data_IF_492175714069
#
_entry.id   IF_492175714069
#
_cell.length_a   1.000
_cell.length_b   1.000
_cell.length_c   1.000
_cell.angle_alpha   90.00
_cell.angle_beta   90.00
_cell.angle_gamma   90.00
#
_symmetry.space_group_name_H-M   'P 1'
#
loop_
_entity.id
_entity.type
_entity.pdbx_description
1 polymer ?
#
# COMPACT_ATOMS: atom_id res chain seq x y z
N UNK A 1 16.35 19.02 23.95
CA UNK A 1 17.47 19.46 24.10
C UNK A 1 17.82 18.96 23.40
N UNK A 2 18.94 19.80 22.62
CA UNK A 2 20.08 18.64 21.09
C UNK A 2 21.98 18.27 21.95
N UNK A 3 21.96 17.02 22.04
CA UNK A 3 23.00 15.88 21.78
C UNK A 3 23.95 15.87 20.87
N UNK A 4 24.68 15.88 20.50
CA UNK A 4 25.42 15.88 19.42
C UNK A 4 26.49 14.24 19.33
N UNK A 5 26.43 13.39 18.31
CA UNK A 5 26.99 12.37 17.66
C UNK A 5 28.49 12.63 17.22
N UNK A 6 28.44 13.59 16.29
CA UNK A 6 29.70 13.66 15.75
C UNK A 6 30.30 15.33 15.65
N UNK A 7 31.43 15.58 15.98
CA UNK A 7 32.24 17.07 15.42
C UNK A 7 32.15 17.99 16.83
N UNK A 8 33.06 18.56 16.65
CA UNK A 8 33.51 19.93 17.50
C UNK A 8 32.14 20.84 18.11
N UNK A 9 32.05 20.87 19.50
CA UNK A 9 31.30 21.27 19.84
C UNK A 9 30.64 22.43 19.49
N UNK A 10 29.49 22.98 19.28
CA UNK A 10 28.69 23.98 19.20
C UNK A 10 27.49 23.38 20.40
N UNK A 11 27.33 24.67 21.24
CA UNK A 11 26.36 24.48 22.05
C UNK A 11 24.60 24.67 21.17
N UNK A 12 24.31 23.29 21.09
CA UNK A 12 23.38 23.53 20.65
C UNK A 12 21.90 23.22 21.42
N UNK A 13 22.19 23.30 22.88
CA UNK A 13 21.00 23.00 23.97
C UNK A 13 20.33 24.17 23.84
N UNK A 14 18.94 23.98 23.93
CA UNK A 14 17.94 24.57 23.55
C UNK A 14 17.63 25.49 22.84
N UNK A 15 17.82 25.75 21.68
CA UNK A 15 17.83 26.49 20.64
C UNK A 15 16.46 25.59 19.24
N UNK A 16 15.80 26.43 18.70
CA UNK A 16 15.18 25.70 17.68
C UNK A 16 15.60 25.29 16.25
N UNK A 17 15.48 24.41 16.07
CA UNK A 17 15.74 23.92 15.05
C UNK A 17 16.21 25.04 13.54
N UNK A 18 15.22 25.76 13.15
CA UNK A 18 14.84 26.84 12.07
C UNK A 18 15.83 28.02 12.21
N UNK A 19 16.18 28.32 13.36
CA UNK A 19 16.91 29.61 13.85
C UNK A 19 18.53 28.80 13.60
N UNK A 20 18.81 27.64 13.31
CA UNK A 20 20.33 27.02 13.39
C UNK A 20 20.96 26.70 11.93
N UNK A 21 19.12 26.29 11.09
CA UNK A 21 19.82 25.76 9.76
C UNK A 21 20.47 26.71 8.99
N UNK A 22 20.24 27.82 8.94
CA UNK A 22 20.89 28.82 7.77
C UNK A 22 22.22 28.98 8.47
N UNK A 23 23.12 28.66 9.89
CA UNK A 23 24.50 29.02 10.52
C UNK A 23 25.26 27.74 9.82
N UNK A 24 24.73 26.37 10.04
CA UNK A 24 24.80 25.28 9.81
C UNK A 24 25.62 24.63 8.49
N UNK A 25 27.14 24.77 8.87
CA UNK A 25 27.98 24.74 7.20
C UNK A 25 28.12 23.02 7.12
N UNK A 26 27.96 22.11 8.24
CA UNK A 26 28.34 21.08 8.46
C UNK A 26 27.96 20.04 7.04
N UNK A 27 28.09 19.25 6.15
CA UNK A 27 27.66 18.55 5.55
C UNK A 27 26.62 17.35 6.11
N UNK A 28 26.84 16.96 7.10
CA UNK A 28 25.84 15.68 7.98
C UNK A 28 25.23 16.53 9.20
N UNK A 29 24.16 16.44 9.54
CA UNK A 29 23.68 16.83 11.19
C UNK A 29 23.48 15.59 11.77
N UNK A 30 23.63 14.79 13.05
CA UNK A 30 22.99 14.06 13.37
C UNK A 30 23.21 13.77 15.05
N UNK A 31 21.62 14.76 15.50
CA UNK A 31 21.98 15.12 16.86
C UNK A 31 20.63 14.62 17.49
N UNK A 32 19.88 14.08 18.66
CA UNK A 32 19.45 13.74 19.52
C UNK A 32 18.31 15.30 19.21
N UNK A 33 16.81 15.10 19.54
CA UNK A 33 16.49 16.39 19.53
C UNK A 33 14.92 16.21 20.32
N UNK A 34 14.56 17.05 21.10
CA UNK A 34 13.32 16.76 21.58
C UNK A 34 12.11 17.58 21.02
N UNK A 35 11.19 16.61 20.99
CA UNK A 35 10.06 17.09 19.80
C UNK A 35 8.45 16.99 21.00
N UNK A 36 8.39 18.27 21.04
CA UNK A 36 7.02 18.59 21.51
C UNK A 36 5.98 18.26 20.53
N UNK A 37 4.91 17.14 20.66
CA UNK A 37 3.52 17.41 19.92
C UNK A 37 2.24 17.04 20.89
N UNK A 38 1.30 17.25 20.41
CA UNK A 38 -0.02 17.35 21.20
C UNK A 38 -0.70 15.37 21.38
N UNK A 39 -0.68 15.10 22.49
CA UNK A 39 -0.71 13.76 22.58
C UNK A 39 -2.58 13.59 22.14
N UNK A 40 -2.67 12.43 21.63
CA UNK A 40 -4.14 11.96 20.97
C UNK A 40 -4.43 11.42 22.55
N UNK A 41 -5.54 12.38 23.20
CA UNK A 41 -5.78 11.53 24.34
C UNK A 41 -5.99 10.63 24.69
N UNK A 42 -5.36 9.88 25.54
CA UNK A 42 -5.06 7.85 25.75
C UNK A 42 -7.04 7.81 25.69
N UNK A 43 -7.35 6.48 25.12
CA UNK A 43 -8.30 5.64 25.26
C UNK A 43 -9.13 5.93 25.96
N UNK A 44 -10.13 6.15 25.18
CA UNK A 44 -11.87 6.09 26.61
C UNK A 44 -12.68 5.56 25.68
N UNK A 45 -13.40 4.13 25.83
CA UNK A 45 -14.00 3.40 25.30
C UNK A 45 -14.88 2.92 24.07
N UNK A 46 -14.20 1.79 23.30
CA UNK A 46 -15.14 1.28 22.51
C UNK A 46 -16.49 1.13 22.77
N UNK A 47 -17.19 1.93 22.07
CA UNK A 47 -19.07 1.28 22.10
C UNK A 47 -19.03 0.93 20.76
N UNK A 48 -19.12 -0.45 20.13
CA UNK A 48 -19.64 -0.73 19.03
C UNK A 48 -20.95 -0.24 18.77
N UNK A 49 -21.00 0.80 17.89
CA UNK A 49 -22.00 0.57 17.07
C UNK A 49 -21.67 1.07 15.71
N UNK A 50 -22.49 -0.04 14.78
CA UNK A 50 -22.30 0.44 13.00
C UNK A 50 -21.51 1.43 12.83
N UNK A 51 -20.80 0.69 12.08
CA UNK A 51 -20.25 1.28 10.83
C UNK A 51 -19.45 2.27 10.01
N UNK A 52 -19.70 3.39 11.31
CA UNK A 52 -19.77 4.62 10.80
C UNK A 52 -18.26 4.98 10.78
N UNK A 53 -17.61 5.40 9.96
CA UNK A 53 -16.03 5.90 10.06
C UNK A 53 -16.22 7.30 11.69
N UNK A 54 -16.40 7.34 12.43
CA UNK A 54 -16.78 8.91 12.97
C UNK A 54 -15.18 9.31 13.18
N UNK A 55 -15.27 10.13 12.41
CA UNK A 55 -13.67 11.20 12.62
C UNK A 55 -13.52 12.14 13.92
N UNK A 56 -13.35 11.47 14.87
CA UNK A 56 -12.51 12.12 16.10
C UNK A 56 -12.33 13.52 15.88
N UNK A 57 -12.95 14.50 16.76
CA UNK A 57 -12.36 15.85 16.81
C UNK A 57 -12.05 16.05 18.08
N UNK A 58 -11.28 16.11 18.87
CA UNK A 58 -11.08 16.27 20.11
C UNK A 58 -10.79 17.39 20.41
N UNK A 59 -11.75 18.17 21.38
CA UNK A 59 -12.82 18.92 22.50
C UNK A 59 -11.70 18.84 23.70
N UNK A 60 -10.90 20.21 23.18
CA UNK A 60 -10.30 20.12 24.83
C UNK A 60 -8.73 20.73 24.44
N UNK A 61 -7.95 21.34 25.59
CA UNK A 61 -6.41 21.26 25.08
C UNK A 61 -5.59 20.09 25.47
N UNK A 62 -5.37 19.93 24.00
CA UNK A 62 -4.63 18.73 23.99
C UNK A 62 -3.15 18.64 24.71
N UNK A 63 -2.64 17.57 26.31
CA UNK A 63 -1.12 17.75 26.61
C UNK A 63 -0.57 17.32 25.78
N UNK A 64 0.75 18.97 25.78
CA UNK A 64 2.07 18.15 25.04
C UNK A 64 3.02 16.86 25.34
N UNK A 65 3.23 15.99 24.48
CA UNK A 65 4.18 14.83 24.84
C UNK A 65 5.23 15.49 24.54
N UNK A 66 6.69 15.90 25.27
CA UNK A 66 7.64 15.69 24.51
C UNK A 66 8.73 14.09 24.90
N UNK A 67 9.12 13.99 24.04
CA UNK A 67 9.65 12.66 23.42
C UNK A 67 11.32 13.29 22.93
N UNK A 68 11.71 12.22 22.79
CA UNK A 68 13.21 12.55 22.04
C UNK A 68 13.67 11.59 20.75
N UNK A 69 14.13 12.30 19.74
CA UNK A 69 14.15 11.39 18.76
C UNK A 69 15.96 11.89 18.18
N UNK A 70 16.51 10.95 17.25
CA UNK A 70 17.46 11.21 16.43
C UNK A 70 17.30 11.89 15.21
N UNK A 71 17.39 13.28 14.84
CA UNK A 71 17.37 13.95 13.75
C UNK A 71 18.57 13.88 13.37
N UNK A 72 18.52 13.48 11.92
CA UNK A 72 19.65 13.37 10.60
C UNK A 72 19.24 14.17 9.72
N UNK A 73 20.39 14.96 9.40
CA UNK A 73 20.18 16.38 8.16
C UNK A 73 21.63 15.67 7.60
N UNK A 74 20.99 15.87 6.25
CA UNK A 74 21.66 15.49 5.05
C UNK A 74 22.04 16.71 4.35
N UNK A 75 22.88 17.45 3.99
CA UNK A 75 22.77 18.61 3.23
C UNK A 75 23.20 17.91 1.49
N UNK A 76 21.93 18.66 0.75
CA UNK A 76 22.05 18.23 -0.28
C UNK A 76 23.12 19.36 -1.50
N UNK A 77 24.07 18.53 -2.37
CA UNK A 77 25.01 19.63 -3.16
C UNK A 77 24.30 20.56 -3.89
N UNK A 78 23.29 20.14 -4.86
CA UNK A 78 22.70 20.87 -5.45
C UNK A 78 22.03 22.10 -5.26
N UNK A 79 20.84 21.68 -4.34
CA UNK A 79 19.88 22.83 -3.78
C UNK A 79 20.64 23.58 -2.65
N UNK A 80 22.17 23.13 -1.73
CA UNK A 80 22.81 23.68 -0.89
C UNK A 80 21.67 23.64 0.41
N UNK A 81 20.47 22.83 0.65
CA UNK A 81 19.43 22.79 1.15
C UNK A 81 19.55 21.29 2.24
N UNK A 82 19.29 21.82 3.76
CA UNK A 82 19.12 20.39 4.31
C UNK A 82 17.83 19.30 4.22
N UNK A 83 18.21 18.07 3.48
CA UNK A 83 16.71 17.04 3.85
C UNK A 83 16.86 16.23 5.76
N UNK A 84 16.08 16.96 6.26
CA UNK A 84 15.74 16.75 7.50
C UNK A 84 15.03 15.20 7.81
N UNK A 85 15.55 14.14 8.50
CA UNK A 85 15.00 13.12 8.80
C UNK A 85 14.67 12.74 10.60
N UNK A 86 13.93 12.21 10.57
CA UNK A 86 13.50 11.99 12.65
C UNK A 86 13.64 10.52 12.57
N UNK A 87 14.42 9.85 13.33
CA UNK A 87 14.64 7.96 13.55
C UNK A 87 14.63 8.38 15.16
N UNK A 88 13.68 7.26 15.17
CA UNK A 88 14.28 6.51 16.54
C UNK A 88 15.80 5.09 16.94
N UNK A 89 15.99 5.22 15.41
CA UNK A 89 17.17 4.30 15.27
C UNK A 89 17.87 4.79 16.01
N UNK A 90 18.90 4.11 16.47
CA UNK A 90 20.57 4.26 17.52
C UNK A 90 21.56 4.69 15.94
N UNK A 91 22.54 5.53 16.15
CA UNK A 91 23.59 5.62 15.55
C UNK A 91 24.35 4.18 14.77
N UNK A 92 24.37 3.39 15.98
CA UNK A 92 25.10 2.32 16.05
C UNK A 92 25.07 1.09 15.11
N UNK A 93 23.19 1.14 15.36
CA UNK A 93 22.17 0.62 14.76
C UNK A 93 22.55 1.17 12.59
N UNK A 94 22.28 2.26 12.42
CA UNK A 94 21.78 3.07 10.97
C UNK A 94 23.02 4.00 11.18
N UNK A 95 23.75 4.35 9.77
CA UNK A 95 24.22 5.50 10.01
C UNK A 95 23.31 6.92 9.28
N UNK A 96 24.08 8.23 9.78
CA UNK A 96 23.02 9.12 8.94
C UNK A 96 22.70 9.30 7.55
N UNK A 97 24.05 8.47 7.12
CA UNK A 97 23.87 8.59 5.55
C UNK A 97 22.61 7.11 4.68
N UNK A 98 23.34 6.29 5.47
CA UNK A 98 21.86 5.04 5.21
C UNK A 98 20.40 5.45 5.99
N UNK A 99 20.14 6.41 7.05
CA UNK A 99 18.92 6.57 7.30
C UNK A 99 18.26 7.52 6.28
N UNK A 100 19.22 8.53 6.11
CA UNK A 100 18.40 9.30 4.12
C UNK A 100 18.38 8.11 3.51
N UNK A 101 19.54 7.74 3.00
CA UNK A 101 19.30 6.28 2.03
C UNK A 101 17.56 5.74 2.23
N UNK A 102 17.28 4.89 3.45
CA UNK A 102 16.07 4.24 3.87
C UNK A 102 15.63 5.67 3.40
N UNK A 103 14.89 6.46 3.52
CA UNK A 103 14.13 7.26 3.46
C UNK A 103 13.50 7.78 2.62
N UNK A 104 14.76 7.88 1.27
CA UNK A 104 14.89 8.02 -0.59
C UNK A 104 13.99 6.56 -0.64
N UNK A 105 13.95 5.33 -0.02
CA UNK A 105 13.12 4.41 -0.34
C UNK A 105 11.77 4.83 0.21
N UNK A 106 11.48 5.46 0.49
CA UNK A 106 9.79 5.42 0.89
C UNK A 106 8.90 5.64 -0.34
N UNK A 107 9.70 6.32 -1.42
CA UNK A 107 8.68 6.22 -2.72
C UNK A 107 8.93 4.96 -3.05
N UNK A 108 9.10 3.67 -2.55
CA UNK A 108 8.50 2.54 -2.76
C UNK A 108 7.08 2.35 -2.67
N UNK A 109 7.03 2.74 -2.03
CA UNK A 109 4.99 2.81 -1.17
C UNK A 109 4.20 3.52 -2.65
N UNK A 110 4.44 4.42 -2.46
CA UNK A 110 3.81 5.03 -4.00
C UNK A 110 3.59 4.42 -4.85
N UNK A 111 5.13 3.43 -5.70
CA UNK A 111 4.77 2.71 -6.33
C UNK A 111 4.15 1.57 -6.47
N UNK A 112 3.91 1.04 -4.88
CA UNK A 112 3.15 -0.49 -4.56
C UNK A 112 1.46 -0.04 -4.69
N UNK A 113 0.92 1.31 -4.19
CA UNK A 113 0.09 2.03 -4.23
C UNK A 113 -0.54 1.85 -6.10
N UNK A 114 0.47 2.37 -6.64
CA UNK A 114 0.50 2.35 -8.34
C UNK A 114 -0.17 1.19 -9.05
N UNK A 115 0.74 0.35 -8.46
CA UNK A 115 0.74 -1.39 -8.75
C UNK A 115 -0.76 -1.61 -8.42
N UNK A 116 -1.17 -1.26 -7.35
CA UNK A 116 -2.69 -2.34 -6.59
C UNK A 116 -3.56 -1.68 -6.95
N UNK A 117 -3.44 0.15 -7.77
CA UNK A 117 -4.96 0.99 -8.17
C UNK A 117 -4.93 0.20 -9.70
N UNK A 118 -3.56 0.41 -10.46
CA UNK A 118 -3.48 -0.05 -11.94
C UNK A 118 -3.99 -1.29 -12.54
N UNK A 119 -3.08 -2.66 -11.81
CA UNK A 119 -3.16 -3.81 -12.13
C UNK A 119 -4.30 -4.41 -11.30
N UNK A 120 -4.70 -4.01 -9.76
CA UNK A 120 -5.42 -5.32 -9.54
C UNK A 120 -6.65 -4.25 -8.75
N UNK A 121 -7.22 -3.56 -9.76
CA UNK A 121 -8.13 -2.12 -9.69
C UNK A 121 -8.63 -1.90 -8.13
N UNK A 122 -7.74 -1.63 -7.58
CA UNK A 122 -7.86 -1.28 -5.92
C UNK A 122 -8.95 -0.03 -5.98
N UNK A 123 -8.75 1.46 -6.73
CA UNK A 123 -9.65 2.16 -7.04
C UNK A 123 -10.92 1.59 -7.39
N UNK A 124 -11.10 0.89 -8.34
CA UNK A 124 -12.36 0.70 -8.97
C UNK A 124 -13.10 -0.65 -8.51
N UNK A 125 -13.67 -0.31 -7.00
CA UNK A 125 -14.62 -1.53 -6.45
C UNK A 125 -15.98 -0.54 -6.45
N UNK A 126 -16.90 -1.48 -7.68
CA UNK A 126 -18.36 -1.11 -7.57
C UNK A 126 -19.40 -1.10 -6.88
N UNK A 127 -18.98 -2.10 -5.83
CA UNK A 127 -19.81 -2.66 -4.63
C UNK A 127 -19.40 -1.88 -3.26
N UNK A 128 -21.06 -1.50 -3.16
CA UNK A 128 -21.40 -0.65 -1.47
C UNK A 128 -21.26 -1.81 -0.42
N UNK A 129 -21.09 -3.44 -0.66
CA UNK A 129 -21.04 -4.05 0.95
C UNK A 129 -19.94 -4.10 1.51
N UNK A 130 -19.41 -3.82 2.11
CA UNK A 130 -18.41 -3.85 3.27
C UNK A 130 -17.76 -5.11 3.17
N UNK A 131 -18.08 -6.21 3.49
CA UNK A 131 -17.66 -7.70 2.90
C UNK A 131 -17.09 -7.62 2.06
N UNK A 132 -17.65 -7.45 0.57
CA UNK A 132 -16.80 -7.18 -0.79
C UNK A 132 -15.72 -6.45 -0.50
N UNK A 133 -16.18 -5.54 -0.03
CA UNK A 133 -15.13 -4.47 -0.30
C UNK A 133 -13.17 -4.79 0.35
N UNK A 134 -13.54 -5.40 1.86
CA UNK A 134 -12.63 -6.19 2.26
C UNK A 134 -12.15 -7.17 1.73
N UNK A 135 -13.00 -8.63 0.82
CA UNK A 135 -12.62 -9.76 0.45
C UNK A 135 -11.79 -9.07 -0.92
N UNK A 136 -12.25 -7.79 -1.70
CA UNK A 136 -11.53 -7.61 -3.20
C UNK A 136 -9.93 -6.70 -2.25
N UNK A 137 -10.35 -6.19 -1.11
CA UNK A 137 -8.89 -5.70 -0.90
C UNK A 137 -7.61 -6.91 -0.32
N UNK A 138 -8.02 -7.84 0.37
CA UNK A 138 -7.57 -8.75 0.79
C UNK A 138 -7.10 -9.55 -0.56
N UNK A 139 -8.06 -9.34 -1.69
CA UNK A 139 -7.40 -10.64 -2.96
C UNK A 139 -6.17 -9.75 -3.85
N UNK A 140 -6.40 -8.59 -3.72
CA UNK A 140 -5.61 -7.20 -4.08
C UNK A 140 -4.07 -7.30 -3.51
N UNK A 141 -3.77 -7.67 -1.94
CA UNK A 141 -2.63 -7.49 -1.30
C UNK A 141 -2.28 -8.83 -1.17
N UNK A 142 -2.85 -10.06 -1.55
CA UNK A 142 -2.49 -11.55 -1.51
C UNK A 142 -1.63 -11.11 -2.71
N UNK A 143 -2.79 -11.11 -3.70
CA UNK A 143 -1.86 -11.26 -5.70
C UNK A 143 -0.80 -10.45 -5.50
N UNK A 144 -0.26 -9.15 -4.85
CA UNK A 144 0.87 -8.28 -4.48
C UNK A 144 1.69 -9.18 -3.94
N UNK A 145 1.45 -9.71 -2.63
CA UNK A 145 2.45 -10.48 -2.28
C UNK A 145 3.20 -11.63 -3.08
N UNK A 146 1.82 -12.53 -3.60
CA UNK A 146 2.72 -13.52 -4.56
C UNK A 146 3.45 -13.02 -6.02
N UNK A 147 2.86 -11.93 -6.13
CA UNK A 147 3.82 -11.16 -7.80
C UNK A 147 5.23 -10.80 -7.21
N UNK A 148 5.15 -10.29 -5.92
CA UNK A 148 6.82 -9.74 -5.21
C UNK A 148 7.62 -10.24 -5.08
N UNK A 149 6.49 -11.76 -4.44
CA UNK A 149 7.87 -13.01 -4.16
C UNK A 149 8.42 -13.38 -5.28
N UNK A 150 7.60 -13.81 -6.58
CA UNK A 150 8.07 -14.56 -7.73
C UNK A 150 9.03 -12.96 -8.77
N UNK A 151 8.83 -11.52 -8.18
CA UNK A 151 9.47 -10.52 -9.21
C UNK A 151 11.33 -11.05 -7.93
N UNK A 152 11.04 -11.47 -6.53
CA UNK A 152 12.10 -11.28 -5.94
C UNK A 152 13.12 -12.34 -6.10
N UNK A 153 12.23 -13.97 -6.30
CA UNK A 153 12.95 -14.91 -7.67
C UNK A 153 13.79 -14.46 -8.73
N UNK A 154 12.81 -13.97 -9.32
CA UNK A 154 13.48 -13.97 -10.96
C UNK A 154 14.59 -12.25 -10.82
N UNK A 155 14.82 -12.02 -10.07
CA UNK A 155 15.86 -11.00 -9.40
C UNK A 155 17.05 -11.45 -8.76
N UNK A 156 16.88 -12.85 -8.48
CA UNK A 156 17.76 -13.67 -7.54
C UNK A 156 18.56 -14.68 -8.89
N UNK A 157 17.46 -15.25 -9.98
CA UNK A 157 17.77 -16.25 -10.77
C UNK A 157 18.72 -15.30 -12.03
N UNK A 158 18.76 -13.99 -11.91
CA UNK A 158 18.89 -13.39 -13.13
C UNK A 158 19.55 -12.19 -12.71
N UNK A 159 20.49 -11.97 -12.07
CA UNK A 159 21.32 -11.11 -10.80
C UNK A 159 21.66 -10.28 -11.78
N UNK A 160 22.45 -10.37 -13.02
CA UNK A 160 22.99 -9.20 -14.27
C UNK A 160 21.78 -8.62 -14.61
N UNK A 161 20.35 -8.87 -14.40
CA UNK A 161 19.38 -8.03 -14.64
C UNK A 161 18.73 -7.59 -13.96
N UNK A 162 18.71 -7.86 -12.82
CA UNK A 162 18.25 -7.40 -11.04
C UNK A 162 17.55 -6.21 -11.14
N UNK A 163 18.51 -5.42 -11.78
CA UNK A 163 17.77 -3.53 -11.58
C UNK A 163 16.92 -3.37 -12.47
N UNK A 164 17.12 -4.14 -13.85
CA UNK A 164 15.88 -3.81 -14.77
C UNK A 164 14.53 -4.98 -15.09
N UNK A 165 14.30 -5.68 -13.47
CA UNK A 165 13.23 -5.94 -12.51
C UNK A 165 12.43 -5.06 -11.86
N UNK A 166 11.82 -3.84 -12.83
CA UNK A 166 10.80 -2.78 -12.07
C UNK A 166 10.12 -3.94 -11.88
N UNK A 167 9.31 -2.94 -10.32
CA UNK A 167 7.93 -3.37 -10.37
C UNK A 167 7.16 -3.06 -11.07
N UNK A 168 6.78 -2.05 -11.54
CA UNK A 168 5.64 -1.62 -12.60
C UNK A 168 5.60 -2.64 -13.42
N UNK A 169 6.69 -2.73 -14.41
CA UNK A 169 7.26 -3.49 -15.57
C UNK A 169 6.72 -5.25 -15.32
N UNK A 170 7.26 -5.67 -13.93
CA UNK A 170 7.33 -6.91 -13.82
C UNK A 170 5.59 -6.95 -13.25
N UNK A 171 4.53 -6.21 -12.64
CA UNK A 171 3.45 -6.27 -12.50
C UNK A 171 2.65 -6.28 -13.82
N UNK A 172 2.91 -5.71 -15.01
CA UNK A 172 2.67 -5.48 -16.36
C UNK A 172 2.73 -7.25 -16.52
N UNK A 173 3.64 -7.49 -16.50
CA UNK A 173 3.72 -8.58 -17.21
C UNK A 173 3.20 -9.97 -16.57
N UNK A 174 4.01 -9.87 -14.99
CA UNK A 174 2.48 -10.65 -14.37
C UNK A 174 0.97 -11.01 -14.41
N UNK A 175 0.50 -9.58 -14.40
CA UNK A 175 -0.78 -9.76 -14.35
C UNK A 175 -1.30 -10.22 -16.17
N UNK A 176 -0.57 -9.91 -16.90
CA UNK A 176 -0.97 -10.47 -18.36
C UNK A 176 -1.14 -11.76 -18.45
N UNK A 177 0.25 -12.40 -17.64
CA UNK A 177 0.20 -13.89 -17.60
C UNK A 177 -0.95 -15.03 -16.47
N UNK A 178 -1.23 -13.86 -15.45
CA UNK A 178 -1.74 -14.62 -14.22
C UNK A 178 -3.16 -15.29 -14.62
N UNK A 179 -4.11 -15.44 -15.86
CA UNK A 179 -4.55 -16.65 -16.02
C UNK A 179 -3.79 -17.80 -16.51
N UNK A 180 -3.11 -17.82 -17.12
CA UNK A 180 -2.39 -18.96 -17.32
C UNK A 180 -1.73 -19.28 -15.98
N UNK A 181 -1.24 -18.70 -15.06
CA UNK A 181 -0.30 -19.52 -13.88
C UNK A 181 -1.85 -19.44 -13.57
N UNK A 182 -2.83 -19.24 -12.69
CA UNK A 182 -3.74 -19.70 -12.42
C UNK A 182 -4.37 -20.82 -12.88
N UNK A 183 -4.29 -21.41 -14.06
CA UNK A 183 -4.79 -22.82 -14.84
C UNK A 183 -3.84 -23.63 -14.59
N UNK A 184 -2.73 -23.50 -14.00
CA UNK A 184 -1.82 -24.35 -13.75
C UNK A 184 -1.69 -24.66 -12.24
N UNK A 185 -2.30 -23.47 -11.60
CA UNK A 185 -2.49 -23.83 -10.15
C UNK A 185 -3.53 -24.29 -9.72
N UNK A 186 -4.38 -24.58 -10.56
CA UNK A 186 -6.02 -25.14 -10.57
C UNK A 186 -5.83 -26.60 -11.09
N UNK A 187 -5.23 -27.01 -12.06
CA UNK A 187 -4.53 -27.97 -12.19
C UNK A 187 -3.97 -29.04 -11.15
N UNK A 188 -2.92 -28.38 -10.98
CA UNK A 188 -2.03 -29.29 -9.50
C UNK A 188 -2.27 -29.08 -8.71
N UNK A 189 -3.54 -28.51 -8.18
CA UNK A 189 -4.44 -28.88 -7.40
C UNK A 189 -5.96 -30.15 -7.17
N UNK A 190 -5.21 -30.44 -8.39
CA UNK A 190 -6.15 -31.26 -8.88
C UNK A 190 -7.83 -30.90 -9.69
N UNK A 191 -8.04 -29.53 -9.52
CA UNK A 191 -8.94 -29.20 -10.13
C UNK A 191 -9.02 -28.93 -11.66
N UNK A 192 -9.72 -29.62 -12.13
CA UNK A 192 -9.14 -30.03 -13.98
C UNK A 192 -10.51 -29.11 -14.65
N UNK A 193 -9.76 -27.94 -15.33
CA UNK A 193 -10.74 -27.28 -16.44
C UNK A 193 -11.44 -27.91 -17.41
N UNK A 194 -12.02 -28.69 -16.69
CA UNK A 194 -13.36 -29.57 -17.39
C UNK A 194 -14.68 -28.60 -18.45
N UNK A 195 -14.33 -28.82 -19.53
CA UNK A 195 -15.84 -28.13 -20.06
C UNK A 195 -17.22 -27.48 -19.57
N UNK A 196 -17.75 -28.54 -18.96
CA UNK A 196 -18.63 -28.65 -17.60
C UNK A 196 -18.80 -27.82 -16.31
N UNK A 197 -17.16 -27.51 -15.80
CA UNK A 197 -16.93 -26.48 -14.76
C UNK A 197 -17.23 -24.91 -15.04
N UNK A 198 -16.68 -24.92 -16.74
CA UNK A 198 -17.01 -23.81 -17.22
C UNK A 198 -18.38 -23.19 -17.41
N UNK A 199 -19.41 -24.48 -18.09
CA UNK A 199 -20.73 -24.26 -17.86
C UNK A 199 -21.47 -24.20 -16.08
N UNK A 200 -20.68 -24.72 -15.25
CA UNK A 200 -21.16 -24.49 -14.13
C UNK A 200 -20.97 -23.43 -13.22
N UNK A 201 -19.91 -22.91 -13.78
CA UNK A 201 -19.44 -21.61 -13.66
C UNK A 201 -19.86 -20.38 -14.22
N UNK A 202 -20.60 -20.09 -15.10
CA UNK A 202 -20.97 -19.07 -16.19
C UNK A 202 -22.52 -19.46 -15.42
N UNK A 203 -23.50 -20.44 -15.24
CA UNK A 203 -24.74 -20.76 -14.43
C UNK A 203 -24.19 -20.43 -13.48
N UNK A 204 -23.71 -20.16 -12.72
CA UNK A 204 -23.37 -19.32 -11.37
C UNK A 204 -23.05 -17.97 -11.23
N UNK A 205 -21.87 -17.27 -12.15
CA UNK A 205 -21.63 -16.57 -11.84
C UNK A 205 -22.36 -15.29 -12.86
N UNK A 206 -22.93 -16.09 -14.16
CA UNK A 206 -23.20 -15.28 -15.41
C UNK A 206 -24.77 -14.69 -15.04
N UNK A 207 -25.47 -14.91 -13.87
CA UNK A 207 -26.52 -14.47 -13.51
C UNK A 207 -26.01 -13.15 -12.94
N UNK A 208 -26.44 -12.41 -13.44
CA UNK A 208 -26.50 -10.92 -12.66
C UNK A 208 -27.26 -10.73 -11.24
N UNK A 209 -26.19 -10.62 -9.70
CA UNK A 209 -26.78 -9.98 -9.07
C UNK A 209 -27.60 -9.91 -8.84
N UNK A 210 -28.36 -8.47 -9.39
CA UNK A 210 -28.68 -7.80 -9.07
C UNK A 210 -30.22 -8.41 -10.00
N UNK A 211 -31.11 -8.83 -9.18
CA UNK A 211 -32.34 -9.09 -9.14
C UNK A 211 -33.56 -8.26 -10.20
N UNK A 212 -33.51 -7.44 -9.04
CA UNK A 212 -34.48 -6.37 -9.36
C UNK A 212 -34.68 -5.32 -10.69
N UNK A 213 -32.96 -5.71 -11.70
CA UNK A 213 -32.44 -4.70 -12.49
C UNK A 213 -33.86 -5.19 -13.73
N UNK A 214 -34.25 -3.66 -14.14
CA UNK A 214 -35.14 -4.03 -15.20
C UNK A 214 -34.31 -3.99 -16.35
N UNK A 215 -34.03 -4.92 -17.49
CA UNK A 215 -33.83 -5.10 -17.84
C UNK A 215 -34.63 -4.62 -19.63
N UNK A 216 -33.85 -4.19 -20.50
CA UNK A 216 -34.79 -4.05 -21.52
C UNK A 216 -34.85 -5.02 -22.72
N UNK A 217 -34.23 -5.90 -22.71
CA UNK A 217 -34.51 -7.49 -23.40
C UNK A 217 -35.72 -8.35 -22.94
N UNK A 218 -35.89 -7.47 -21.59
CA UNK A 218 -37.12 -8.83 -20.85
C UNK A 218 -38.25 -9.18 -21.69
N UNK A 219 -38.90 -8.65 -22.30
CA UNK A 219 -40.13 -8.74 -23.02
C UNK A 219 -39.86 -9.94 -24.03
N UNK A 220 -38.88 -9.75 -24.80
CA UNK A 220 -38.40 -10.32 -26.07
C UNK A 220 -37.92 -11.73 -25.36
N UNK A 221 -37.62 -12.28 -24.20
CA UNK A 221 -36.63 -13.03 -23.48
C UNK A 221 -37.64 -14.10 -23.15
N UNK A 222 -38.77 -12.86 -22.43
CA UNK A 222 -39.72 -13.89 -22.04
C UNK A 222 -40.95 -14.47 -23.21
N UNK A 223 -41.03 -13.75 -24.13
CA UNK A 223 -41.59 -14.30 -25.28
C UNK A 223 -40.96 -15.39 -26.19
N UNK A 224 -39.47 -15.17 -26.37
CA UNK A 224 -39.13 -16.45 -26.58
C UNK A 224 -38.98 -17.71 -26.00
N UNK A 225 -38.77 -17.65 -24.81
CA UNK A 225 -38.80 -18.61 -23.64
C UNK A 225 -40.17 -19.48 -23.37
N UNK A 226 -41.27 -18.19 -24.01
CA UNK A 226 -42.87 -19.08 -24.31
C UNK A 226 -42.81 -19.85 -25.35
N UNK A 227 -42.30 -19.69 -26.07
CA UNK A 227 -42.39 -20.68 -27.07
C UNK A 227 -41.30 -21.73 -27.36
N UNK A 228 -41.85 -22.36 -26.73
CA UNK A 228 -41.31 -23.81 -26.36
C UNK A 228 -40.50 -24.32 -27.51
N UNK A 229 -39.59 -25.39 -27.78
CA UNK A 229 -39.15 -26.25 -28.73
C UNK A 229 -40.69 -27.09 -29.48
N UNK A 230 -41.59 -26.85 -29.74
CA UNK A 230 -42.25 -27.65 -30.40
C UNK A 230 -41.81 -28.35 -31.19
N UNK A 231 -41.80 -29.67 -30.90
CA UNK A 231 -41.35 -30.82 -31.66
C UNK A 231 -41.51 -30.94 -33.21
N UNK A 232 -40.42 -30.59 -33.55
CA UNK A 232 -40.31 -31.43 -35.05
C UNK A 232 -40.57 -33.06 -35.15
N UNK A 233 -41.47 -33.69 -35.27
CA UNK A 233 -40.96 -35.02 -35.69
C UNK A 233 -40.31 -35.58 -36.60
#
# INVERSE_FOLDING_TARGET
MLRVHQGNTIDLAGKKLKDMLPRLKREVIDIEVEVSFKSRASKAKKTEKDGTFEVYYPKGDIPKVKETFRLVGIRDKESKTYHLYLTNITPEQLSAEDVALLYRARWSIELVFKELKRFYQLDVISSGAPTVIESLVLVAMLTLVVSHRLLNQMRLWAPEKSARFTPLRWAESFYAIAPVMMGRVLKAAGIDEAPLLLIVYFMGEGIDPNVNRERLLSPWVKATNSQGFDTID
#
